data_IF_931300354221
#
_entry.id   IF_931300354221
#
_cell.length_a   1.000
_cell.length_b   1.000
_cell.length_c   1.000
_cell.angle_alpha   90.00
_cell.angle_beta   90.00
_cell.angle_gamma   90.00
#
_symmetry.space_group_name_H-M   'P 1'
#
loop_
_entity.id
_entity.type
_entity.pdbx_description
1 polymer ?
#
# COMPACT_ATOMS: atom_id res chain seq x y z
N UNK A 1 -4.00 -22.84 -3.91
CA UNK A 1 -5.94 -23.74 -4.10
C UNK A 1 -6.07 -24.78 -3.24
N UNK A 2 -6.78 -24.37 -1.94
CA UNK A 2 -6.96 -25.53 -0.99
C UNK A 2 -8.59 -26.04 -0.97
N UNK A 3 -8.62 -26.71 -1.14
CA UNK A 3 -10.20 -27.67 -0.55
C UNK A 3 -10.32 -27.30 0.68
N UNK A 4 -11.55 -26.96 1.26
CA UNK A 4 -11.98 -26.65 2.41
C UNK A 4 -11.61 -26.21 3.58
N UNK A 5 -10.88 -24.50 2.89
CA UNK A 5 -10.19 -23.51 3.83
C UNK A 5 -11.18 -22.88 4.60
N UNK A 6 -10.96 -22.72 5.61
CA UNK A 6 -12.16 -21.91 6.52
C UNK A 6 -11.92 -20.34 6.07
N UNK A 7 -10.98 -19.95 5.95
CA UNK A 7 -10.63 -18.71 5.99
C UNK A 7 -9.86 -17.86 6.88
N UNK A 8 -9.80 -18.64 8.20
CA UNK A 8 -8.55 -17.97 9.12
C UNK A 8 -7.37 -17.80 9.27
N UNK A 9 -6.72 -17.46 10.00
CA UNK A 9 -5.09 -17.29 10.13
C UNK A 9 -4.31 -18.31 10.64
N UNK A 10 -4.92 -18.89 11.37
CA UNK A 10 -4.36 -20.62 11.89
C UNK A 10 -4.55 -21.61 11.01
N UNK A 11 -5.15 -21.10 9.99
CA UNK A 11 -5.49 -22.51 8.97
C UNK A 11 -4.35 -22.21 7.51
N UNK A 12 -3.73 -20.82 7.63
CA UNK A 12 -2.60 -20.39 6.57
C UNK A 12 -1.64 -20.94 6.88
N UNK A 13 -0.47 -21.95 6.08
CA UNK A 13 0.24 -22.61 6.33
C UNK A 13 1.45 -21.98 6.46
N UNK A 14 2.39 -22.15 6.61
CA UNK A 14 3.86 -21.44 6.79
C UNK A 14 4.13 -22.13 5.01
N UNK A 15 4.75 -20.95 4.21
CA UNK A 15 5.27 -21.37 2.95
C UNK A 15 6.67 -21.00 2.87
N UNK A 16 7.70 -21.31 1.57
CA UNK A 16 8.54 -20.90 1.41
C UNK A 16 9.21 -20.24 0.20
N UNK A 17 9.86 -19.20 -0.36
CA UNK A 17 10.53 -18.86 -1.65
C UNK A 17 11.60 -19.07 -1.59
N UNK A 18 11.82 -18.47 -2.66
CA UNK A 18 13.09 -18.22 -3.36
C UNK A 18 13.69 -17.05 -2.98
N UNK A 19 14.46 -16.60 -1.85
CA UNK A 19 15.31 -15.18 -1.37
C UNK A 19 16.12 -14.41 -2.17
N UNK A 20 16.86 -15.22 -3.22
CA UNK A 20 17.87 -15.13 -3.55
C UNK A 20 17.24 -14.35 -5.04
N UNK A 21 15.83 -14.34 -5.25
CA UNK A 21 14.89 -13.71 -6.52
C UNK A 21 14.91 -12.25 -5.95
N UNK A 22 14.63 -12.10 -4.72
CA UNK A 22 14.09 -10.93 -3.87
C UNK A 22 15.50 -10.15 -3.15
N UNK A 23 17.02 -10.91 -3.34
CA UNK A 23 18.10 -10.28 -2.91
C UNK A 23 18.16 -10.12 -1.07
N UNK A 24 17.64 -11.17 -0.82
CA UNK A 24 17.13 -11.86 0.93
C UNK A 24 17.54 -12.75 1.22
N UNK A 25 18.61 -13.81 0.38
CA UNK A 25 19.66 -14.67 0.18
C UNK A 25 20.68 -14.93 -0.52
N UNK A 26 20.86 -15.78 -0.48
CA UNK A 26 22.28 -16.26 -1.35
C UNK A 26 21.62 -17.29 -2.35
N UNK A 27 22.73 -17.57 -3.56
CA UNK A 27 21.71 -18.41 -4.73
C UNK A 27 21.85 -19.93 -4.17
N UNK A 28 23.45 -20.10 -3.27
CA UNK A 28 23.26 -21.75 -2.98
C UNK A 28 22.86 -22.26 -1.89
N UNK A 29 21.92 -21.05 -0.87
CA UNK A 29 21.15 -21.17 0.12
C UNK A 29 19.79 -20.32 0.24
N UNK A 30 19.45 -20.95 -0.63
CA UNK A 30 17.91 -19.10 -1.17
C UNK A 30 16.68 -19.58 -0.74
N UNK A 31 16.58 -20.70 0.19
CA UNK A 31 14.82 -20.94 1.15
C UNK A 31 14.86 -19.46 2.15
N UNK A 32 13.61 -18.72 2.10
CA UNK A 32 13.43 -17.82 2.94
C UNK A 32 12.10 -18.47 3.56
N UNK A 33 11.42 -18.19 4.43
CA UNK A 33 10.05 -18.76 5.22
C UNK A 33 8.97 -17.21 4.86
N UNK A 34 7.77 -17.72 4.49
CA UNK A 34 6.67 -17.00 4.65
C UNK A 34 5.63 -17.11 5.94
N UNK A 35 5.65 -16.37 6.75
CA UNK A 35 4.87 -16.75 8.02
C UNK A 35 3.30 -16.03 7.93
N UNK A 36 2.62 -16.51 7.67
CA UNK A 36 1.57 -15.65 7.90
C UNK A 36 1.09 -14.81 9.05
N UNK A 37 0.58 -13.44 8.89
CA UNK A 37 0.42 -12.62 10.26
C UNK A 37 -1.12 -11.65 10.04
N UNK A 38 -1.90 -11.69 8.50
CA UNK A 38 -3.07 -11.48 8.62
C UNK A 38 -3.34 -12.02 7.48
N UNK A 39 -4.95 -12.04 7.36
CA UNK A 39 -5.68 -12.22 6.31
C UNK A 39 -6.78 -11.18 6.21
N UNK A 40 -6.87 -11.16 4.69
CA UNK A 40 -8.26 -10.42 4.53
C UNK A 40 -8.78 -11.31 3.43
N UNK A 41 -10.25 -10.71 3.43
CA UNK A 41 -11.23 -11.35 2.06
C UNK A 41 -10.20 -10.71 0.85
N UNK A 42 -9.95 -11.40 -0.49
CA UNK A 42 -9.40 -10.80 -1.34
C UNK A 42 -10.74 -10.15 -2.45
N UNK A 43 -11.31 -8.82 -2.24
CA UNK A 43 -12.27 -7.98 -2.60
C UNK A 43 -12.75 -8.40 -4.25
N UNK A 44 -11.84 -8.70 -5.27
CA UNK A 44 -11.26 -8.62 -6.66
C UNK A 44 -11.89 -10.35 -6.55
N UNK A 45 -11.97 -11.42 -5.92
CA UNK A 45 -12.08 -12.37 -6.06
C UNK A 45 -13.37 -13.35 -4.72
N UNK A 46 -14.68 -14.03 -5.71
CA UNK A 46 -15.01 -14.95 -4.40
C UNK A 46 -14.17 -16.33 -3.96
N UNK A 47 -14.73 -16.21 -2.70
CA UNK A 47 -13.76 -17.36 -1.76
C UNK A 47 -12.07 -17.55 -2.00
N UNK A 48 -11.77 -16.03 -1.88
CA UNK A 48 -10.78 -15.85 -2.30
C UNK A 48 -9.57 -14.82 -0.77
N UNK A 49 -8.81 -15.01 -0.36
CA UNK A 49 -8.12 -14.34 0.55
C UNK A 49 -6.83 -13.77 0.33
N UNK A 50 -6.45 -12.61 0.60
CA UNK A 50 -4.98 -11.99 0.67
C UNK A 50 -4.50 -12.33 1.98
N UNK A 51 -3.35 -13.13 2.38
CA UNK A 51 -2.68 -12.80 3.46
C UNK A 51 -1.20 -12.48 3.43
N UNK A 52 -1.14 -11.68 4.14
CA UNK A 52 -0.02 -10.93 4.49
C UNK A 52 0.99 -11.85 4.97
N UNK A 53 2.50 -11.73 5.03
CA UNK A 53 3.76 -12.38 5.90
C UNK A 53 4.51 -11.79 5.84
N UNK A 54 5.24 -11.95 6.91
CA UNK A 54 6.57 -11.88 7.49
C UNK A 54 7.56 -12.50 6.85
N UNK A 55 8.98 -12.58 6.71
CA UNK A 55 9.61 -12.99 6.10
C UNK A 55 10.81 -13.62 7.20
N UNK A 56 11.03 -15.16 6.93
CA UNK A 56 12.25 -15.97 8.20
C UNK A 56 13.60 -16.47 7.66
N UNK A 57 14.35 -15.88 8.04
CA UNK A 57 15.57 -17.24 7.56
C UNK A 57 15.18 -18.82 7.61
N UNK A 58 15.97 -19.51 6.63
CA UNK A 58 15.28 -20.87 6.56
C UNK A 58 14.95 -21.62 8.23
N UNK A 59 16.07 -21.26 8.74
CA UNK A 59 15.77 -21.64 10.38
C UNK A 59 14.42 -21.14 11.11
N UNK A 60 13.79 -20.46 10.49
CA UNK A 60 12.79 -19.79 11.42
C UNK A 60 12.74 -18.33 12.52
N UNK A 61 14.13 -18.05 12.10
CA UNK A 61 14.24 -16.77 12.60
C UNK A 61 14.08 -15.49 11.86
N UNK A 62 13.57 -14.71 12.60
CA UNK A 62 13.11 -13.33 11.62
C UNK A 62 14.46 -12.36 10.73
N UNK A 63 14.00 -12.42 9.69
CA UNK A 63 15.46 -12.16 8.78
C UNK A 63 15.28 -10.96 8.76
N UNK A 64 16.78 -10.67 8.88
CA UNK A 64 17.45 -9.14 8.63
C UNK A 64 16.05 -7.83 8.20
N UNK A 65 15.46 -8.00 7.17
CA UNK A 65 14.57 -7.31 6.45
C UNK A 65 12.79 -7.15 6.93
N UNK A 66 12.64 -8.17 8.00
CA UNK A 66 11.68 -8.07 8.74
C UNK A 66 11.88 -7.26 9.73
N UNK A 67 10.89 -6.08 9.37
CA UNK A 67 11.09 -4.73 10.31
C UNK A 67 9.60 -4.98 11.12
N UNK A 68 8.59 -6.03 10.91
CA UNK A 68 7.47 -6.07 11.44
C UNK A 68 7.70 -6.88 12.77
N UNK A 69 8.79 -7.53 12.50
CA UNK A 69 9.45 -8.50 13.62
C UNK A 69 9.46 -8.13 15.07
N UNK A 70 9.75 -6.31 14.63
CA UNK A 70 10.68 -5.49 15.97
C UNK A 70 9.65 -4.49 16.60
N UNK A 71 8.46 -4.96 16.04
CA UNK A 71 7.37 -4.89 16.34
C UNK A 71 7.24 -4.82 18.22
N UNK A 72 6.68 -4.11 19.10
CA UNK A 72 6.26 -4.79 20.34
C UNK A 72 4.83 -3.88 20.51
N UNK A 73 3.90 -5.01 20.46
CA UNK A 73 2.58 -4.63 20.29
C UNK A 73 2.14 -4.52 21.91
N UNK A 74 2.94 -4.53 23.24
CA UNK A 74 2.10 -4.08 24.39
C UNK A 74 1.91 -2.91 24.59
N UNK A 75 1.77 -1.99 23.81
CA UNK A 75 0.92 -0.85 23.53
C UNK A 75 -0.81 -0.87 22.47
N UNK A 76 -1.02 -2.19 22.30
CA UNK A 76 -2.12 -2.22 22.09
C UNK A 76 -3.13 -1.87 22.14
N UNK A 77 -3.75 -1.45 22.93
CA UNK A 77 -4.16 0.24 23.32
C UNK A 77 -4.29 1.08 22.53
N UNK A 78 -2.83 1.60 22.17
CA UNK A 78 -3.14 3.14 21.42
C UNK A 78 -3.93 2.22 19.97
N UNK A 79 -4.41 4.28 19.68
CA UNK A 79 -4.64 4.37 18.15
C UNK A 79 -3.18 4.52 17.30
N UNK A 80 -3.33 4.15 15.76
CA UNK A 80 -2.30 4.68 14.81
C UNK A 80 -2.96 4.98 13.61
N UNK A 81 -2.89 6.26 12.91
CA UNK A 81 -3.37 6.50 12.05
C UNK A 81 -1.83 6.81 10.80
N UNK A 82 -2.31 6.65 9.48
CA UNK A 82 -1.05 6.44 8.86
C UNK A 82 -1.97 7.59 7.33
N UNK A 83 -1.59 8.14 7.33
CA UNK A 83 -2.02 9.54 6.06
C UNK A 83 -1.29 9.37 4.72
N UNK A 84 -1.41 8.65 3.85
CA UNK A 84 -0.73 8.02 2.98
C UNK A 84 -0.56 8.79 1.54
N UNK A 85 0.50 9.15 1.64
CA UNK A 85 0.26 10.37 0.24
C UNK A 85 0.82 9.63 -1.21
N UNK A 86 0.53 9.90 -2.41
CA UNK A 86 1.11 8.94 -3.23
C UNK A 86 0.88 9.85 -4.57
N UNK A 87 1.72 9.54 -6.11
CA UNK A 87 1.31 10.12 -7.24
C UNK A 87 0.81 9.06 -8.39
N UNK A 88 -0.54 9.01 -8.91
CA UNK A 88 -0.65 8.36 -9.49
C UNK A 88 0.39 8.87 -10.98
N UNK A 89 0.80 7.68 -11.61
CA UNK A 89 1.62 7.99 -12.65
C UNK A 89 1.36 7.16 -13.56
N UNK A 90 1.01 7.93 -14.20
CA UNK A 90 0.45 7.71 -15.85
C UNK A 90 1.78 6.63 -16.76
N UNK A 91 1.80 5.44 -17.72
CA UNK A 91 2.65 4.27 -18.09
C UNK A 91 3.18 5.13 -18.97
N UNK A 92 1.92 5.10 -19.72
CA UNK A 92 2.43 5.54 -21.52
C UNK A 92 2.95 7.52 -21.67
N UNK A 93 2.57 8.28 -20.76
CA UNK A 93 2.95 9.55 -20.46
C UNK A 93 4.36 9.63 -19.71
N UNK A 94 4.71 8.83 -18.56
CA UNK A 94 5.56 8.80 -17.64
C UNK A 94 5.35 10.24 -16.36
N UNK A 95 4.41 10.62 -16.87
CA UNK A 95 3.74 12.23 -15.60
C UNK A 95 3.20 11.53 -15.30
N UNK A 96 2.24 12.30 -13.89
CA UNK A 96 1.15 12.34 -13.08
C UNK A 96 0.20 12.71 -14.24
N UNK A 97 -1.03 11.92 -14.32
CA UNK A 97 -2.22 12.35 -14.85
C UNK A 97 -2.56 14.27 -14.44
N UNK A 98 -2.99 15.00 -15.42
CA UNK A 98 -3.25 16.54 -15.39
C UNK A 98 -1.53 16.97 -15.35
N UNK A 99 -0.53 16.41 -15.91
CA UNK A 99 0.40 17.38 -16.30
C UNK A 99 0.58 17.12 -17.73
N UNK A 100 0.37 18.37 -18.54
CA UNK A 100 0.86 18.66 -19.69
C UNK A 100 2.68 17.66 -20.06
N UNK A 101 2.15 17.34 -21.40
CA UNK A 101 3.04 16.05 -22.12
C UNK A 101 4.81 17.36 -22.34
N UNK A 102 4.56 18.21 -21.98
CA UNK A 102 5.61 19.23 -22.08
C UNK A 102 5.86 20.47 -20.99
N UNK A 103 6.11 20.47 -19.98
CA UNK A 103 6.56 21.27 -19.01
C UNK A 103 5.20 20.66 -18.00
N UNK A 104 5.06 21.56 -16.97
CA UNK A 104 4.80 21.06 -15.59
C UNK A 104 3.25 21.81 -15.71
N UNK A 105 2.12 21.11 -14.51
CA UNK A 105 0.45 21.84 -14.90
C UNK A 105 0.52 23.40 -14.22
N UNK A 106 -0.60 23.79 -14.31
CA UNK A 106 -0.61 25.20 -13.27
C UNK A 106 -0.27 25.60 -11.87
N UNK A 107 0.00 26.36 -11.52
CA UNK A 107 0.48 26.40 -9.94
C UNK A 107 -0.20 25.33 -9.06
N UNK A 108 0.85 24.93 -8.17
CA UNK A 108 0.12 23.79 -7.11
C UNK A 108 -1.31 24.49 -6.05
N UNK A 109 -2.12 23.60 -5.30
CA UNK A 109 -2.83 23.97 -4.66
C UNK A 109 -4.27 24.27 -5.20
N UNK A 110 -4.79 24.15 -6.56
CA UNK A 110 -6.00 24.28 -6.98
C UNK A 110 -6.54 22.76 -7.30
N UNK A 111 -5.98 21.85 -6.41
CA UNK A 111 -5.84 20.61 -6.83
C UNK A 111 -6.24 19.89 -5.11
N UNK A 112 -6.06 20.24 -4.70
CA UNK A 112 -5.48 20.07 -3.34
C UNK A 112 -7.72 19.99 -2.59
N UNK A 113 -8.05 18.50 -2.06
CA UNK A 113 -9.21 18.38 -1.90
C UNK A 113 -10.26 18.86 -2.95
N UNK A 114 -10.00 18.84 -4.29
CA UNK A 114 -10.84 19.24 -5.31
C UNK A 114 -11.93 18.43 -5.82
N UNK A 115 -12.62 18.97 -6.43
CA UNK A 115 -13.80 18.27 -7.43
C UNK A 115 -14.07 18.83 -8.56
N UNK A 116 -14.39 17.95 -9.80
CA UNK A 116 -14.66 18.34 -11.17
C UNK A 116 -13.17 17.58 -12.31
N UNK A 117 -13.54 17.81 -13.25
CA UNK A 117 -12.54 17.10 -14.25
C UNK A 117 -11.48 17.66 -14.51
N UNK A 118 -11.63 19.23 -14.15
CA UNK A 118 -10.31 19.42 -15.03
C UNK A 118 -9.11 19.92 -13.24
N UNK A 119 -9.82 19.16 -12.10
CA UNK A 119 -8.60 19.58 -11.09
C UNK A 119 -8.73 18.07 -10.38
N UNK A 120 -9.66 17.31 -10.31
CA UNK A 120 -9.54 15.27 -9.77
C UNK A 120 -8.96 14.46 -10.63
N UNK A 121 -7.81 14.17 -10.64
CA UNK A 121 -6.98 13.66 -12.18
C UNK A 121 -7.34 12.14 -11.40
N UNK A 122 -7.55 10.95 -12.21
CA UNK A 122 -7.62 9.47 -11.84
C UNK A 122 -8.44 9.29 -10.76
N UNK A 123 -9.35 10.25 -10.61
CA UNK A 123 -10.35 9.37 -9.34
C UNK A 123 -11.31 8.17 -9.34
N UNK A 124 -11.25 7.70 -10.83
CA UNK A 124 -11.81 6.62 -11.07
C UNK A 124 -11.36 5.76 -10.52
N UNK A 125 -9.91 5.24 -10.02
CA UNK A 125 -8.87 4.62 -9.83
C UNK A 125 -8.65 4.96 -8.32
N UNK A 126 -9.14 5.82 -7.77
CA UNK A 126 -8.70 6.49 -6.06
C UNK A 126 -10.57 5.93 -5.45
N UNK A 127 -11.43 6.57 -6.06
CA UNK A 127 -12.37 5.39 -5.97
C UNK A 127 -12.24 4.00 -5.80
N UNK A 128 -12.24 3.65 -6.73
CA UNK A 128 -12.36 1.86 -7.11
C UNK A 128 -11.20 1.18 -5.87
N UNK A 129 -10.09 1.77 -5.46
CA UNK A 129 -9.09 1.54 -4.60
C UNK A 129 -10.00 1.71 -3.08
N UNK A 130 -10.83 3.02 -2.93
CA UNK A 130 -11.29 3.23 -1.34
C UNK A 130 -12.32 1.94 -1.49
N UNK A 131 -13.50 1.64 -2.88
CA UNK A 131 -14.42 0.60 -2.41
C UNK A 131 -13.86 -0.86 -2.31
N UNK A 132 -12.43 -1.47 -2.56
CA UNK A 132 -11.91 -3.04 -2.28
C UNK A 132 -11.51 -2.74 -1.16
N UNK A 133 -11.02 -1.32 -0.67
CA UNK A 133 -10.63 -1.49 0.80
C UNK A 133 -11.61 -1.79 1.95
N UNK A 134 -12.72 -1.23 1.92
CA UNK A 134 -13.69 -1.65 2.58
C UNK A 134 -13.95 -2.52 2.17
N UNK A 135 -14.46 -3.19 1.00
CA UNK A 135 -15.04 -5.12 0.76
C UNK A 135 -14.10 -5.52 1.83
N UNK A 136 -12.68 -5.35 1.85
CA UNK A 136 -11.73 -6.34 2.54
C UNK A 136 -11.40 -6.04 3.91
N UNK A 137 -12.32 -4.94 4.28
CA UNK A 137 -12.53 -4.64 5.63
C UNK A 137 -11.24 -3.83 6.08
N UNK A 138 -10.37 -3.56 5.12
CA UNK A 138 -9.14 -2.22 6.02
C UNK A 138 -9.94 -1.09 6.08
N UNK A 139 -9.96 -0.44 7.52
CA UNK A 139 -10.43 0.34 8.17
C UNK A 139 -9.27 1.82 7.81
N UNK A 140 -10.09 2.60 6.03
CA UNK A 140 -9.50 3.67 5.84
C UNK A 140 -11.02 4.39 5.99
N UNK A 141 -10.48 5.47 6.94
CA UNK A 141 -11.14 6.61 6.87
C UNK A 141 -11.30 7.51 5.84
N UNK A 142 -10.65 7.97 5.05
CA UNK A 142 -10.74 9.03 4.39
C UNK A 142 -9.55 9.07 3.41
N UNK A 143 -9.93 9.69 1.73
CA UNK A 143 -9.56 9.52 1.08
C UNK A 143 -9.47 11.33 0.45
N UNK A 144 -8.22 11.94 -0.23
CA UNK A 144 -8.44 13.60 -0.74
C UNK A 144 -7.22 13.35 -1.94
N UNK A 145 -7.55 14.28 -2.75
CA UNK A 145 -7.08 15.01 -3.49
C UNK A 145 -5.87 15.86 -2.76
N UNK A 146 -4.28 15.58 -3.34
CA UNK A 146 -3.28 16.28 -2.86
C UNK A 146 -3.03 17.61 -3.60
N UNK A 147 -2.14 18.50 -3.13
CA UNK A 147 -1.41 19.92 -3.51
C UNK A 147 -1.14 19.55 -5.24
N UNK A 148 -0.41 18.38 -5.85
CA UNK A 148 -0.27 18.47 -6.75
C UNK A 148 -1.49 17.80 -7.69
N UNK A 149 -1.55 18.05 -9.19
CA UNK A 149 -2.12 17.20 -9.71
C UNK A 149 -1.50 15.76 -10.09
N UNK A 150 -2.90 14.72 -10.04
CA UNK A 150 -2.89 13.35 -9.81
C UNK A 150 -2.16 13.10 -8.33
N UNK A 151 -2.10 13.62 -7.73
CA UNK A 151 -1.51 13.55 -5.54
C UNK A 151 -2.43 13.08 -5.71
N UNK A 152 -2.25 12.39 -4.56
CA UNK A 152 -3.51 11.81 -4.14
C UNK A 152 -3.41 10.89 -2.40
N UNK A 153 -4.09 11.11 -1.51
CA UNK A 153 -3.62 10.46 -0.08
C UNK A 153 -4.97 9.90 0.28
N UNK A 154 -4.70 8.69 1.12
CA UNK A 154 -5.50 7.70 2.01
C UNK A 154 -5.29 7.74 3.12
N UNK A 155 -5.87 7.56 4.25
CA UNK A 155 -5.79 7.75 5.88
C UNK A 155 -5.98 6.23 5.61
N UNK A 156 -5.44 5.17 6.84
CA UNK A 156 -5.82 3.96 7.51
C UNK A 156 -5.28 4.03 8.83
N UNK A 157 -6.73 4.17 9.87
CA UNK A 157 -6.73 3.97 11.28
C UNK A 157 -7.10 2.58 11.68
N UNK A 158 -5.91 2.01 13.01
CA UNK A 158 -5.70 1.15 13.69
C UNK A 158 -5.73 1.23 14.78
N UNK A 159 -5.93 0.18 15.52
CA UNK A 159 -5.52 0.00 16.93
C UNK A 159 -4.38 -1.04 17.46
N UNK A 160 -3.42 -0.91 17.49
CA UNK A 160 -2.18 -1.70 17.90
C UNK A 160 -1.31 -1.21 16.37
N UNK A 161 -0.14 -1.32 17.01
CA UNK A 161 1.42 -0.63 15.43
C UNK A 161 1.30 -1.83 14.38
N UNK A 162 1.10 -2.98 15.06
CA UNK A 162 0.64 -4.37 13.92
C UNK A 162 0.06 -4.28 12.90
N UNK A 163 -1.56 -3.90 13.89
CA UNK A 163 -2.37 -4.12 12.69
C UNK A 163 -2.67 -2.66 11.58
N UNK A 164 -2.15 -1.36 12.40
CA UNK A 164 -1.83 -0.59 11.47
C UNK A 164 -0.99 -0.42 10.46
N UNK A 165 -0.15 -0.98 10.56
CA UNK A 165 1.00 -1.29 9.52
C UNK A 165 0.36 -2.53 9.10
N UNK A 166 0.16 -3.74 9.28
CA UNK A 166 -0.26 -4.38 8.03
C UNK A 166 -1.69 -4.18 7.53
N UNK A 167 -2.51 -3.48 8.04
CA UNK A 167 -3.67 -2.96 6.57
C UNK A 167 -2.91 -1.55 6.06
N UNK A 168 -2.48 -0.76 6.94
CA UNK A 168 -1.63 -0.01 5.30
C UNK A 168 -0.94 -0.23 4.37
N UNK A 169 -0.04 -1.35 4.37
CA UNK A 169 0.21 -2.66 3.29
C UNK A 169 -0.34 -3.19 2.51
N UNK A 170 -1.38 -3.82 3.16
CA UNK A 170 -2.60 -3.89 2.42
C UNK A 170 -3.97 -2.89 1.20
N UNK A 171 -3.72 -2.34 2.21
CA UNK A 171 -4.06 -0.85 1.42
C UNK A 171 -3.08 -0.37 0.33
N UNK A 172 -2.09 -0.63 0.02
CA UNK A 172 -0.74 -0.13 -0.61
C UNK A 172 -0.94 -1.27 -1.77
N UNK A 173 -0.80 -2.25 -1.39
CA UNK A 173 -0.97 -4.15 -2.60
C UNK A 173 -2.39 -3.56 -3.23
N UNK A 174 -3.49 -3.24 -3.14
CA UNK A 174 -4.89 -3.16 -3.40
C UNK A 174 -4.70 -1.63 -4.40
N UNK A 175 -4.01 -0.94 -3.84
CA UNK A 175 -3.72 0.48 -5.09
C UNK A 175 -2.95 0.26 -5.93
N UNK A 176 -1.78 -0.06 -5.58
CA UNK A 176 -0.99 -0.88 -6.92
C UNK A 176 -1.87 -2.28 -7.98
N UNK A 177 -2.46 -3.05 -7.10
CA UNK A 177 -3.08 -3.27 -8.44
C UNK A 177 -4.77 -3.01 -9.08
N UNK A 178 -4.79 -2.12 -8.33
CA UNK A 178 -6.13 -1.48 -8.79
C UNK A 178 -5.24 0.16 -9.99
N UNK A 179 -3.95 0.68 -9.67
CA UNK A 179 -3.31 1.27 -10.59
C UNK A 179 -3.15 0.16 -12.21
N UNK A 180 -2.95 -0.90 -11.90
CA UNK A 180 -3.03 -1.64 -13.25
C UNK A 180 -4.35 -1.64 -13.99
N UNK A 181 -5.16 -1.79 -13.73
CA UNK A 181 -6.39 -1.69 -14.06
C UNK A 181 -6.76 -0.40 -14.74
N UNK A 182 -6.05 1.12 -14.50
CA UNK A 182 -6.28 2.75 -14.69
C UNK A 182 -5.08 2.64 -15.88
N UNK A 183 -3.83 1.75 -16.10
CA UNK A 183 -2.59 2.03 -15.91
C UNK A 183 -1.92 2.91 -15.80
N UNK A 184 -1.72 2.76 -14.43
CA UNK A 184 -1.10 3.82 -13.82
C UNK A 184 -0.40 2.70 -12.55
N UNK A 185 1.05 3.57 -12.90
CA UNK A 185 1.79 2.79 -11.47
C UNK A 185 1.89 4.18 -10.46
N UNK A 186 2.17 3.46 -9.43
CA UNK A 186 1.84 4.50 -8.05
C UNK A 186 3.13 4.64 -7.72
N UNK A 187 3.33 6.28 -7.61
CA UNK A 187 4.42 6.73 -7.16
C UNK A 187 4.91 7.10 -5.34
N UNK A 188 5.50 6.19 -5.07
CA UNK A 188 6.05 6.37 -3.38
C UNK A 188 6.65 7.31 -3.00
N UNK A 189 7.73 7.70 -3.96
CA UNK A 189 8.72 8.43 -3.69
C UNK A 189 8.14 9.40 -2.89
N UNK A 190 8.82 9.72 -1.97
CA UNK A 190 8.84 11.53 -1.02
C UNK A 190 8.95 12.68 -1.59
N UNK A 191 9.85 12.41 -2.91
CA UNK A 191 10.23 13.27 -3.75
C UNK A 191 10.19 13.36 -5.30
N UNK A 192 9.41 12.82 -5.74
CA UNK A 192 9.28 12.34 -6.78
C UNK A 192 9.80 12.96 -8.25
N UNK A 193 9.76 14.32 -8.00
CA UNK A 193 10.29 15.55 -8.98
C UNK A 193 11.40 15.74 -8.42
N UNK A 194 12.25 15.18 -7.55
CA UNK A 194 13.70 15.65 -7.41
C UNK A 194 14.03 16.68 -6.30
N UNK A 195 14.69 17.56 -6.60
CA UNK A 195 15.16 19.05 -6.09
C UNK A 195 13.79 20.02 -7.01
N UNK A 196 12.84 20.11 -7.75
CA UNK A 196 12.39 20.89 -8.24
C UNK A 196 11.14 20.95 -7.06
N UNK A 197 10.86 22.45 -7.02
CA UNK A 197 9.74 22.39 -5.91
C UNK A 197 8.42 22.37 -5.90
N UNK A 198 8.23 20.96 -5.83
CA UNK A 198 6.82 20.21 -6.32
C UNK A 198 6.42 19.54 -4.92
N UNK A 199 5.43 19.45 -4.55
CA UNK A 199 5.14 19.00 -3.49
C UNK A 199 5.25 17.24 -3.37
N UNK A 200 5.72 16.94 -2.00
CA UNK A 200 6.52 15.33 -1.96
C UNK A 200 4.94 14.78 -1.35
N UNK A 201 5.90 13.23 -1.46
CA UNK A 201 4.84 12.45 -0.99
C UNK A 201 4.92 11.92 0.71
N UNK A 202 4.66 12.61 1.73
CA UNK A 202 4.49 11.89 3.02
C UNK A 202 3.73 10.66 3.41
N UNK A 203 4.25 10.35 4.66
CA UNK A 203 3.47 8.96 5.34
C UNK A 203 3.09 9.80 6.66
N UNK A 204 1.99 10.77 7.24
CA UNK A 204 2.05 10.75 8.15
C UNK A 204 1.97 10.26 9.40
N UNK A 205 2.27 9.91 10.48
CA UNK A 205 1.96 9.24 11.38
C UNK A 205 1.39 10.01 12.84
N UNK A 206 0.36 9.54 12.79
CA UNK A 206 -0.52 10.05 14.07
C UNK A 206 -0.84 8.82 15.35
N UNK A 207 -0.96 9.05 16.42
CA UNK A 207 -1.27 7.83 18.05
C UNK A 207 -1.96 8.57 18.45
N UNK A 208 -2.80 7.71 19.36
CA UNK A 208 -3.29 8.65 20.63
C UNK A 208 -3.45 7.02 21.89
#
# INVERSE_FOLDING_TARGET
IRDNFGGTLEECPMWSFDGSSTQQADGSSSDCLLKPVAIIPDPDRQNAYLVMTEVLNADGTPHPTNGRATIDDDDADFWFGFEQEYFLWDIDTQLPPGFPQNGFPGPQGPYYCSVGASNAFGRDCVDEHLDLCLEAGINVEGINGEVAAGQWEFQVFAKGAADAGDQTWLARYLLERTGEKYGYAINWHPKPFGALDWNGSGMHANFS
#
